data_IF_910893153395
#
_entry.id   IF_910893153395
#
_cell.length_a   1.000
_cell.length_b   1.000
_cell.length_c   1.000
_cell.angle_alpha   90.00
_cell.angle_beta   90.00
_cell.angle_gamma   90.00
#
_symmetry.space_group_name_H-M   'P 1'
#
loop_
_entity.id
_entity.type
_entity.pdbx_description
1 polymer ?
#
# COMPACT_ATOMS: atom_id res chain seq x y z
N UNK A 1 -26.16 1.96 -10.09
CA UNK A 1 -25.95 0.71 -10.57
C UNK A 1 -26.90 -0.10 -10.63
N UNK A 2 -28.10 0.19 -11.87
CA UNK A 2 -29.27 -0.86 -11.62
C UNK A 2 -28.99 -2.37 -11.56
N UNK A 3 -28.21 -2.62 -12.40
CA UNK A 3 -27.77 -4.36 -12.27
C UNK A 3 -27.54 -4.81 -10.55
N UNK A 4 -26.80 -3.81 -9.88
CA UNK A 4 -26.64 -4.52 -8.70
C UNK A 4 -27.88 -4.45 -7.65
N UNK A 5 -28.96 -3.81 -8.19
CA UNK A 5 -30.19 -3.84 -7.44
C UNK A 5 -30.60 -4.90 -7.87
N UNK A 6 -30.38 -5.49 -9.07
CA UNK A 6 -30.83 -6.44 -9.85
C UNK A 6 -30.68 -7.99 -8.84
N UNK A 7 -29.23 -7.61 -7.86
CA UNK A 7 -28.45 -8.48 -7.63
C UNK A 7 -27.56 -9.08 -8.21
N UNK A 8 -27.05 -8.28 -9.44
CA UNK A 8 -26.15 -8.88 -10.37
C UNK A 8 -24.57 -8.42 -9.23
N UNK A 9 -23.41 -9.09 -9.28
CA UNK A 9 -22.07 -8.61 -9.24
C UNK A 9 -21.39 -7.86 -10.67
N UNK A 10 -21.79 -6.61 -10.39
CA UNK A 10 -21.24 -5.55 -11.53
C UNK A 10 -19.74 -5.37 -11.32
N UNK A 11 -19.10 -5.50 -12.49
CA UNK A 11 -17.89 -5.41 -12.72
C UNK A 11 -17.91 -4.16 -13.79
N UNK A 12 -16.80 -3.05 -14.19
CA UNK A 12 -16.64 -1.88 -15.71
C UNK A 12 -15.51 -2.49 -16.61
N UNK A 13 -16.15 -2.62 -17.75
CA UNK A 13 -15.71 -3.06 -18.78
C UNK A 13 -14.96 -1.56 -19.38
N UNK A 14 -13.30 -1.60 -19.42
CA UNK A 14 -13.10 -0.24 -20.63
C UNK A 14 -12.88 -1.08 -21.71
N UNK A 15 -13.08 -0.57 -22.67
CA UNK A 15 -12.79 -0.74 -23.88
C UNK A 15 -11.33 -0.84 -24.33
N UNK A 16 -10.38 -2.51 -24.78
CA UNK A 16 -9.14 -2.28 -24.97
C UNK A 16 -8.63 -1.54 -26.21
N UNK A 17 -8.12 -0.87 -26.02
CA UNK A 17 -7.11 0.02 -27.24
C UNK A 17 -5.86 -0.68 -28.12
N UNK A 18 -5.31 -1.35 -26.84
CA UNK A 18 -3.78 -2.64 -27.35
C UNK A 18 -4.13 -3.97 -26.54
N UNK A 19 -3.41 -4.62 -27.22
CA UNK A 19 -3.56 -6.20 -26.64
C UNK A 19 -2.59 -6.10 -25.57
N UNK A 20 -3.25 -5.48 -24.27
CA UNK A 20 -2.68 -5.67 -23.20
C UNK A 20 -2.30 -7.06 -21.98
N UNK A 21 -0.87 -7.72 -22.31
CA UNK A 21 -1.17 -9.00 -21.30
C UNK A 21 -1.18 -8.77 -19.93
N UNK A 22 -0.99 -8.00 -19.47
CA UNK A 22 -0.73 -7.63 -17.58
C UNK A 22 -2.29 -7.26 -17.43
N UNK A 23 -3.28 -7.06 -17.94
CA UNK A 23 -4.70 -6.91 -17.62
C UNK A 23 -5.69 -8.15 -17.73
N UNK A 24 -6.60 -8.33 -16.77
CA UNK A 24 -7.40 -8.99 -17.33
C UNK A 24 -8.64 -8.54 -18.32
N UNK A 25 -9.43 -9.74 -19.04
CA UNK A 25 -10.30 -9.60 -20.25
C UNK A 25 -11.74 -10.14 -19.49
N UNK A 26 -12.49 -9.60 -19.96
CA UNK A 26 -14.38 -9.69 -19.82
C UNK A 26 -14.66 -9.96 -21.26
N UNK A 27 -15.52 -11.27 -21.17
CA UNK A 27 -15.83 -11.50 -22.51
C UNK A 27 -17.74 -11.48 -22.30
N UNK A 28 -17.93 -10.19 -23.33
CA UNK A 28 -19.31 -9.84 -23.07
C UNK A 28 -20.10 -11.17 -23.64
N UNK A 29 -21.04 -11.21 -22.56
CA UNK A 29 -22.33 -12.06 -23.01
C UNK A 29 -23.59 -11.85 -23.41
N UNK A 30 -25.10 -12.66 -23.39
CA UNK A 30 -26.05 -11.47 -23.12
C UNK A 30 -26.38 -10.52 -22.82
N UNK A 31 -26.78 -9.37 -23.49
CA UNK A 31 -27.30 -7.96 -23.25
C UNK A 31 -28.24 -8.53 -21.88
N UNK A 32 -28.27 -7.43 -20.81
CA UNK A 32 -29.06 -7.52 -19.93
C UNK A 32 -29.99 -5.99 -19.91
N UNK A 33 -31.07 -6.40 -20.30
CA UNK A 33 -32.18 -5.37 -20.42
C UNK A 33 -33.15 -5.06 -19.09
N UNK A 34 -33.58 -3.84 -18.63
CA UNK A 34 -34.76 -3.57 -17.75
C UNK A 34 -35.48 -2.37 -18.39
N UNK A 35 -36.15 -2.06 -19.56
CA UNK A 35 -36.56 -1.11 -20.42
C UNK A 35 -35.95 -0.28 -21.29
N UNK A 36 -34.49 -0.36 -20.72
CA UNK A 36 -33.07 -0.07 -21.26
C UNK A 36 -32.06 -0.74 -21.35
N UNK A 37 -30.86 -1.03 -22.17
CA UNK A 37 -29.60 -1.47 -22.28
C UNK A 37 -29.09 -1.29 -20.73
N UNK A 38 -28.87 -2.35 -19.83
CA UNK A 38 -28.24 -2.07 -18.69
C UNK A 38 -26.79 -2.39 -18.66
N UNK A 39 -25.79 -3.33 -19.17
CA UNK A 39 -25.00 -3.63 -19.52
C UNK A 39 -24.87 -5.18 -20.43
N UNK A 40 -23.82 -6.18 -19.84
CA UNK A 40 -24.23 -7.71 -20.16
C UNK A 40 -23.35 -8.35 -19.31
N UNK A 41 -24.16 -9.76 -19.36
CA UNK A 41 -23.54 -10.76 -18.68
C UNK A 41 -21.93 -11.08 -18.83
N UNK A 42 -21.58 -11.30 -17.92
CA UNK A 42 -19.93 -11.92 -18.03
C UNK A 42 -20.22 -13.42 -18.67
N UNK A 43 -19.78 -13.58 -19.77
CA UNK A 43 -19.63 -14.68 -20.68
C UNK A 43 -18.33 -15.72 -19.96
N UNK A 44 -17.14 -15.14 -19.96
CA UNK A 44 -16.13 -15.36 -19.33
C UNK A 44 -14.98 -14.20 -18.79
N UNK A 45 -13.98 -14.82 -18.13
CA UNK A 45 -13.00 -14.08 -17.23
C UNK A 45 -12.13 -14.20 -17.94
N UNK A 46 -11.06 -13.38 -17.92
CA UNK A 46 -10.07 -14.19 -18.43
C UNK A 46 -8.33 -13.41 -17.84
N UNK A 47 -7.74 -13.64 -16.58
CA UNK A 47 -6.51 -13.09 -16.19
C UNK A 47 -5.26 -12.99 -17.44
N UNK A 48 -4.53 -11.58 -17.23
CA UNK A 48 -3.30 -12.01 -18.00
C UNK A 48 -2.91 -12.83 -19.09
N UNK A 49 -3.79 -12.99 -19.72
CA UNK A 49 -3.61 -13.40 -21.60
C UNK A 49 -2.34 -13.33 -22.17
N UNK A 50 -2.08 -14.59 -22.50
CA UNK A 50 -0.47 -14.79 -23.43
C UNK A 50 -1.00 -13.28 -24.88
N UNK A 51 -0.18 -13.06 -25.49
CA UNK A 51 0.03 -11.89 -26.24
C UNK A 51 -0.76 -12.09 -27.84
N UNK A 52 -1.11 -13.82 -27.86
CA UNK A 52 -1.85 -14.24 -29.39
C UNK A 52 -3.43 -13.90 -29.18
N UNK A 53 -3.50 -14.91 -27.76
CA UNK A 53 -4.92 -14.04 -26.74
C UNK A 53 -5.34 -12.70 -27.04
N UNK A 54 -4.39 -11.85 -26.53
CA UNK A 54 -4.84 -10.75 -26.37
C UNK A 54 -5.09 -9.76 -27.62
N UNK A 55 -4.45 -9.92 -28.53
CA UNK A 55 -4.69 -9.78 -29.85
C UNK A 55 -6.05 -10.39 -30.40
N UNK A 56 -6.19 -11.36 -30.05
CA UNK A 56 -7.57 -12.26 -30.87
C UNK A 56 -8.72 -11.36 -29.97
N UNK A 57 -8.46 -11.36 -28.58
CA UNK A 57 -9.42 -10.51 -27.75
C UNK A 57 -10.03 -9.05 -28.74
N UNK A 58 -8.61 -8.26 -28.82
CA UNK A 58 -8.71 -7.14 -29.07
C UNK A 58 -9.87 -6.97 -30.30
N UNK A 59 -8.88 -8.02 -31.33
CA UNK A 59 -9.89 -7.98 -32.60
C UNK A 59 -11.53 -8.67 -32.76
N UNK A 60 -11.49 -9.31 -31.58
CA UNK A 60 -13.28 -9.62 -31.76
C UNK A 60 -14.22 -8.43 -31.35
N UNK A 61 -13.68 -7.52 -31.03
CA UNK A 61 -14.07 -6.26 -30.04
C UNK A 61 -15.49 -6.95 -29.62
N UNK A 62 -15.34 -8.17 -28.64
CA UNK A 62 -16.60 -8.36 -27.65
C UNK A 62 -15.85 -8.53 -26.52
N UNK A 63 -14.02 -8.22 -26.09
CA UNK A 63 -13.97 -8.03 -24.50
C UNK A 63 -13.60 -6.52 -24.27
N UNK A 64 -13.83 -6.87 -22.62
CA UNK A 64 -13.28 -5.37 -22.36
C UNK A 64 -12.23 -5.92 -21.37
N UNK A 65 -11.58 -4.78 -20.96
CA UNK A 65 -10.36 -4.85 -20.11
C UNK A 65 -11.48 -4.88 -18.49
N UNK A 66 -11.06 -5.65 -17.28
CA UNK A 66 -11.51 -5.59 -16.08
C UNK A 66 -10.59 -4.08 -15.41
N UNK A 67 -11.53 -3.03 -14.60
CA UNK A 67 -10.99 -1.92 -14.24
C UNK A 67 -10.52 -2.37 -13.15
N UNK A 68 -11.09 -3.31 -12.56
CA UNK A 68 -11.13 -3.77 -11.21
C UNK A 68 -11.99 -2.83 -10.04
N UNK A 69 -12.84 -2.34 -10.36
CA UNK A 69 -14.16 -1.56 -9.91
C UNK A 69 -15.51 -2.25 -9.51
N UNK A 70 -16.05 -2.59 -9.00
CA UNK A 70 -16.71 -2.95 -8.83
C UNK A 70 -17.72 -2.62 -8.41
N UNK A 71 -19.55 -2.93 -8.26
CA UNK A 71 -20.96 -2.43 -7.70
C UNK A 71 -21.50 -4.07 -7.39
N UNK A 72 -21.92 -3.84 -5.70
CA UNK A 72 -22.96 -5.09 -5.70
C UNK A 72 -23.51 -4.50 -3.95
N UNK A 73 -24.79 -5.59 -3.74
CA UNK A 73 -25.45 -5.23 -2.70
C UNK A 73 -24.52 -6.40 -1.61
N UNK A 74 -24.21 -5.84 -0.39
CA UNK A 74 -23.25 -6.13 0.22
C UNK A 74 -23.76 -7.41 0.92
N UNK A 75 -25.02 -7.75 0.96
CA UNK A 75 -26.00 -8.87 1.46
C UNK A 75 -25.11 -10.41 -0.16
N UNK A 76 -25.62 -9.41 -0.81
CA UNK A 76 -25.25 -10.39 -2.25
C UNK A 76 -24.08 -11.27 -1.99
N UNK A 77 -22.62 -9.87 -2.37
CA UNK A 77 -21.19 -10.34 -2.08
C UNK A 77 -21.00 -11.53 -1.28
N UNK A 78 -21.75 -10.96 0.38
CA UNK A 78 -21.10 -11.90 1.43
C UNK A 78 -21.58 -13.25 1.32
N UNK A 79 -22.97 -13.21 0.51
CA UNK A 79 -23.48 -14.43 0.04
C UNK A 79 -22.87 -15.36 -1.21
N UNK A 80 -21.82 -14.68 -2.07
CA UNK A 80 -21.31 -15.10 -3.18
C UNK A 80 -20.01 -15.20 -2.27
N UNK A 81 -19.23 -14.74 -1.47
CA UNK A 81 -18.41 -15.40 -0.67
C UNK A 81 -18.60 -16.59 -0.24
N UNK A 82 -20.18 -16.91 0.79
CA UNK A 82 -19.96 -18.35 1.20
C UNK A 82 -19.98 -19.08 0.25
N UNK A 83 -20.69 -18.88 -0.36
CA UNK A 83 -21.11 -20.19 -1.79
C UNK A 83 -19.44 -20.68 -2.38
N UNK A 84 -18.65 -19.58 -2.98
CA UNK A 84 -17.24 -20.02 -3.52
C UNK A 84 -15.80 -19.63 -2.96
N UNK A 85 -16.32 -19.12 -1.72
CA UNK A 85 -14.68 -18.74 -0.83
C UNK A 85 -15.20 -18.94 0.60
N UNK A 86 -15.74 -19.72 1.03
CA UNK A 86 -16.40 -19.96 2.38
C UNK A 86 -14.97 -20.15 3.65
N UNK A 87 -14.18 -20.58 3.05
CA UNK A 87 -12.82 -20.18 4.29
C UNK A 87 -12.96 -18.73 4.52
N UNK A 88 -12.62 -17.94 3.53
CA UNK A 88 -12.21 -16.39 3.85
C UNK A 88 -13.33 -15.88 4.31
N UNK A 89 -14.93 -16.47 3.98
CA UNK A 89 -15.84 -15.63 4.51
C UNK A 89 -16.03 -16.32 6.27
N UNK A 90 -15.79 -17.46 6.42
CA UNK A 90 -15.89 -17.69 8.10
C UNK A 90 -14.26 -17.05 8.51
N UNK A 91 -13.72 -17.03 8.11
CA UNK A 91 -12.26 -16.34 8.41
C UNK A 91 -12.49 -14.70 9.16
N UNK A 92 -13.26 -14.11 7.78
CA UNK A 92 -13.59 -12.96 8.44
C UNK A 92 -14.28 -12.42 9.58
N UNK A 93 -15.85 -13.46 9.39
CA UNK A 93 -16.72 -13.78 10.89
C UNK A 93 -16.06 -13.82 11.71
N UNK A 94 -15.05 -14.70 12.03
CA UNK A 94 -13.72 -15.17 13.52
C UNK A 94 -13.17 -14.20 13.73
N UNK A 95 -12.65 -13.18 12.42
CA UNK A 95 -11.75 -12.46 13.30
C UNK A 95 -12.13 -11.32 13.47
N UNK A 96 -13.29 -10.87 12.75
CA UNK A 96 -14.34 -9.71 13.71
C UNK A 96 -15.18 -9.72 14.50
N UNK A 97 -15.51 -11.20 15.20
CA UNK A 97 -15.95 -11.47 16.12
C UNK A 97 -15.16 -11.27 17.29
N UNK A 98 -14.17 -10.83 17.92
CA UNK A 98 -13.52 -10.21 18.90
C UNK A 98 -12.57 -9.03 19.03
N UNK A 99 -13.21 -8.40 18.01
CA UNK A 99 -13.03 -6.98 17.29
C UNK A 99 -13.62 -5.69 18.33
N UNK A 100 -13.72 -5.12 19.73
CA UNK A 100 -15.02 -4.08 19.85
C UNK A 100 -14.62 -3.11 19.33
N UNK A 101 -16.05 -2.39 19.13
CA UNK A 101 -16.28 -1.77 18.22
C UNK A 101 -16.13 -0.11 18.81
N UNK A 102 -14.44 0.43 18.08
CA UNK A 102 -13.97 1.62 18.61
C UNK A 102 -13.75 2.51 17.41
N UNK A 103 -14.08 4.21 17.56
CA UNK A 103 -13.53 4.71 17.07
C UNK A 103 -12.45 4.78 16.64
N UNK A 104 -11.86 4.27 15.60
CA UNK A 104 -10.56 4.79 14.44
C UNK A 104 -9.75 3.43 13.97
N UNK A 105 -8.63 3.45 14.45
CA UNK A 105 -8.05 2.59 13.48
C UNK A 105 -7.97 0.84 14.55
N UNK A 106 -8.66 0.13 13.32
CA UNK A 106 -9.01 -1.29 13.94
C UNK A 106 -7.82 -2.38 13.56
N UNK A 107 -6.77 -2.92 14.79
CA UNK A 107 -6.09 -3.58 14.24
C UNK A 107 -6.75 -5.21 13.68
N UNK A 108 -6.48 -6.03 13.12
CA UNK A 108 -6.84 -7.18 12.89
C UNK A 108 -6.26 -8.00 13.29
N UNK A 109 -6.94 -9.11 13.77
CA UNK A 109 -6.24 -10.01 14.87
C UNK A 109 -5.17 -11.01 13.64
N UNK A 110 -4.24 -12.05 14.50
CA UNK A 110 -3.12 -12.74 13.69
C UNK A 110 -3.89 -13.82 12.54
N UNK A 111 -5.08 -14.35 12.82
CA UNK A 111 -5.84 -15.06 12.83
C UNK A 111 -6.54 -14.88 10.99
N UNK A 112 -6.57 -13.32 11.25
CA UNK A 112 -6.63 -12.75 9.47
C UNK A 112 -5.66 -12.78 8.77
N UNK A 113 -4.21 -12.58 9.08
CA UNK A 113 -3.32 -13.36 7.82
C UNK A 113 -3.00 -14.63 8.13
N UNK A 114 -3.91 -15.26 8.42
CA UNK A 114 -3.38 -17.25 8.26
C UNK A 114 -4.53 -17.44 6.68
N UNK A 115 -5.64 -16.23 6.44
CA UNK A 115 -6.69 -16.31 5.20
C UNK A 115 -5.82 -16.54 3.96
N UNK A 116 -6.37 -17.10 3.09
CA UNK A 116 -6.11 -17.25 1.50
C UNK A 116 -5.96 -15.69 0.93
N UNK A 117 -4.46 -15.74 -0.01
CA UNK A 117 -4.77 -14.48 -0.46
C UNK A 117 -5.11 -14.31 -1.47
N UNK A 118 -5.88 -14.44 -1.70
CA UNK A 118 -6.54 -14.42 -3.48
C UNK A 118 -7.41 -12.91 -3.87
N UNK A 119 -7.22 -12.82 -4.68
CA UNK A 119 -7.56 -11.47 -6.02
C UNK A 119 -9.45 -11.88 -5.81
N UNK A 120 -10.57 -10.75 -5.17
CA UNK A 120 -11.99 -11.25 -5.84
C UNK A 120 -12.46 -11.56 -6.91
N UNK A 121 -11.34 -10.92 -8.14
CA UNK A 121 -11.83 -11.86 -9.28
C UNK A 121 -12.04 -13.46 -9.53
N UNK A 122 -10.33 -13.78 -8.74
CA UNK A 122 -10.54 -15.82 -8.38
C UNK A 122 -11.42 -15.79 -7.67
N UNK A 123 -11.41 -15.21 -6.54
CA UNK A 123 -12.12 -15.76 -5.35
C UNK A 123 -13.70 -15.96 -5.91
N UNK A 124 -14.38 -15.30 -6.39
CA UNK A 124 -15.54 -15.21 -6.85
C UNK A 124 -16.14 -14.43 -7.98
N UNK A 125 -15.52 -14.01 -8.80
CA UNK A 125 -16.13 -12.96 -9.94
C UNK A 125 -16.10 -14.14 -10.89
N UNK A 126 -15.09 -14.87 -10.97
CA UNK A 126 -15.00 -15.62 -11.85
C UNK A 126 -15.91 -17.19 -12.22
N UNK A 127 -16.48 -17.14 -10.41
CA UNK A 127 -17.76 -18.70 -10.23
C UNK A 127 -18.98 -18.23 -10.06
N UNK A 128 -18.77 -17.08 -9.79
CA UNK A 128 -19.97 -16.79 -9.53
C UNK A 128 -21.18 -16.53 -10.80
N UNK A 129 -22.14 -16.80 -10.89
CA UNK A 129 -23.56 -17.21 -12.09
C UNK A 129 -23.85 -15.91 -12.33
N UNK A 130 -23.87 -14.91 -11.77
CA UNK A 130 -24.99 -13.54 -11.44
C UNK A 130 -23.77 -12.08 -11.65
N UNK A 131 -22.93 -12.53 -12.87
CA UNK A 131 -21.83 -11.12 -12.83
C UNK A 131 -22.35 -10.40 -13.99
N UNK A 132 -21.80 -9.29 -14.16
CA UNK A 132 -22.39 -8.28 -15.37
C UNK A 132 -21.68 -7.62 -15.49
N UNK A 133 -21.35 -6.95 -16.55
CA UNK A 133 -20.33 -6.10 -16.73
C UNK A 133 -20.90 -4.81 -17.50
N UNK A 134 -20.69 -3.37 -17.25
CA UNK A 134 -21.25 -2.36 -17.92
C UNK A 134 -20.07 -1.66 -18.65
N UNK A 135 -19.83 -1.48 -19.27
CA UNK A 135 -19.04 -0.86 -20.74
C UNK A 135 -19.06 0.56 -19.95
N UNK A 136 -17.76 0.80 -20.14
CA UNK A 136 -17.13 2.57 -19.20
C UNK A 136 -16.19 3.01 -20.49
N UNK A 137 -16.90 4.03 -20.86
CA UNK A 137 -16.54 4.69 -22.10
C UNK A 137 -15.54 5.98 -21.55
N UNK A 138 -14.96 6.07 -20.65
CA UNK A 138 -13.97 7.07 -19.56
C UNK A 138 -12.26 6.34 -20.07
N UNK A 139 -11.54 7.19 -20.27
CA UNK A 139 -10.27 6.85 -20.11
C UNK A 139 -9.90 6.22 -18.53
N UNK A 140 -8.83 5.17 -18.62
CA UNK A 140 -8.68 4.17 -17.60
C UNK A 140 -6.96 3.86 -17.78
N UNK A 141 -6.57 3.42 -16.66
CA UNK A 141 -5.18 3.16 -16.26
C UNK A 141 -5.30 2.43 -14.46
N UNK A 142 -4.47 1.47 -14.50
CA UNK A 142 -4.15 0.97 -13.16
C UNK A 142 -2.99 1.28 -12.70
N UNK A 143 -2.58 2.23 -13.54
CA UNK A 143 -1.22 2.89 -13.43
C UNK A 143 -0.53 1.60 -12.07
N UNK A 144 -0.29 0.66 -13.08
CA UNK A 144 0.33 -0.79 -12.34
C UNK A 144 1.64 -0.62 -12.95
N UNK A 145 2.51 0.29 -13.52
CA UNK A 145 3.87 0.29 -13.83
C UNK A 145 4.68 1.51 -13.52
N UNK A 146 5.66 1.64 -13.22
CA UNK A 146 6.34 3.58 -13.40
C UNK A 146 6.24 3.71 -15.20
N UNK A 147 6.38 3.22 -16.10
CA UNK A 147 5.86 3.46 -17.13
C UNK A 147 4.75 4.17 -17.41
N UNK A 148 3.20 3.10 -17.02
CA UNK A 148 2.13 3.64 -17.38
C UNK A 148 1.98 5.30 -16.11
N UNK A 149 2.71 5.03 -14.62
CA UNK A 149 2.97 6.47 -13.95
C UNK A 149 3.33 7.36 -14.73
N UNK A 150 4.58 7.44 -15.18
CA UNK A 150 5.14 7.94 -16.56
C UNK A 150 4.10 8.46 -17.23
N UNK A 151 3.51 8.31 -18.23
CA UNK A 151 2.40 8.55 -19.23
C UNK A 151 1.71 9.82 -18.96
N UNK A 152 1.32 9.55 -17.58
CA UNK A 152 0.96 10.82 -16.92
C UNK A 152 1.40 11.99 -16.75
N UNK A 153 2.73 11.81 -16.71
CA UNK A 153 3.34 13.64 -16.27
C UNK A 153 3.27 14.04 -17.77
N UNK A 154 3.76 15.25 -17.46
CA UNK A 154 4.33 15.89 -18.98
C UNK A 154 5.21 15.52 -19.07
N UNK A 155 5.46 15.44 -20.80
CA UNK A 155 7.11 15.52 -21.53
C UNK A 155 7.53 16.22 -22.28
N UNK A 156 9.39 16.17 -21.84
CA UNK A 156 9.96 17.28 -22.84
C UNK A 156 9.87 17.08 -24.62
N UNK A 157 10.69 17.97 -25.31
CA UNK A 157 10.97 17.66 -26.35
C UNK A 157 11.39 16.27 -26.77
N UNK A 158 12.28 15.72 -26.18
CA UNK A 158 12.83 14.43 -26.19
C UNK A 158 12.39 13.37 -25.70
N UNK A 159 10.98 13.14 -25.06
CA UNK A 159 10.21 12.47 -24.17
C UNK A 159 10.42 12.24 -22.93
N UNK A 160 11.89 12.65 -22.32
CA UNK A 160 11.72 12.75 -20.70
C UNK A 160 11.37 12.99 -20.15
N UNK A 161 10.68 12.75 -18.49
CA UNK A 161 10.00 12.96 -17.65
C UNK A 161 10.22 13.08 -16.53
N UNK A 162 9.96 13.84 -15.90
CA UNK A 162 10.97 14.60 -14.37
C UNK A 162 10.20 14.70 -13.21
N UNK A 163 9.82 14.21 -12.15
CA UNK A 163 9.21 14.27 -11.18
C UNK A 163 10.30 14.91 -9.84
N UNK A 164 10.22 15.97 -9.82
CA UNK A 164 11.43 16.68 -8.37
C UNK A 164 12.44 17.38 -9.25
N UNK A 165 13.59 17.50 -8.84
CA UNK A 165 14.69 17.84 -9.74
C UNK A 165 15.54 17.30 -10.47
N UNK A 166 15.73 17.54 -11.76
CA UNK A 166 16.39 16.75 -12.63
C UNK A 166 16.94 17.35 -13.44
N UNK A 167 18.94 17.22 -13.73
CA UNK A 167 19.36 17.40 -14.82
C UNK A 167 19.57 16.37 -15.63
N UNK A 168 19.28 16.91 -17.07
CA UNK A 168 19.10 15.72 -18.45
C UNK A 168 20.27 16.09 -19.16
N UNK A 169 20.69 15.55 -19.66
CA UNK A 169 21.77 16.02 -20.78
C UNK A 169 22.42 15.16 -21.17
N UNK A 170 21.79 14.86 -22.89
CA UNK A 170 21.92 13.87 -24.01
C UNK A 170 21.04 12.74 -23.46
N UNK A 171 19.82 12.96 -22.69
CA UNK A 171 18.96 11.89 -22.02
C UNK A 171 17.41 11.63 -23.22
N UNK A 172 16.96 10.35 -23.45
CA UNK A 172 15.90 10.47 -24.47
C UNK A 172 15.19 9.50 -23.78
N UNK A 173 13.95 9.92 -24.25
CA UNK A 173 12.55 8.74 -23.79
C UNK A 173 12.73 8.27 -21.83
N UNK A 174 13.39 8.65 -20.98
CA UNK A 174 13.83 8.57 -20.18
C UNK A 174 12.64 9.11 -18.57
N UNK A 175 12.44 8.60 -17.69
CA UNK A 175 11.59 8.93 -16.47
C UNK A 175 12.46 9.14 -15.26
N UNK A 176 12.66 9.89 -14.87
CA UNK A 176 13.11 10.44 -13.45
C UNK A 176 12.57 10.80 -12.43
N UNK A 177 12.65 10.16 -11.50
CA UNK A 177 11.38 10.52 -10.26
C UNK A 177 12.23 10.42 -9.02
N UNK A 178 12.62 11.41 -8.20
CA UNK A 178 13.45 12.54 -7.66
C UNK A 178 12.83 12.97 -6.57
N UNK A 179 12.45 13.25 -6.09
CA UNK A 179 11.45 14.46 -5.27
C UNK A 179 12.56 15.51 -4.17
N UNK A 180 12.73 14.35 -3.93
CA UNK A 180 13.85 14.65 -2.52
C UNK A 180 15.17 15.14 -2.90
N UNK A 181 15.64 14.61 -3.88
CA UNK A 181 17.02 15.17 -4.12
C UNK A 181 17.29 15.59 -6.00
N UNK A 182 18.40 16.23 -5.91
CA UNK A 182 18.92 16.32 -7.63
C UNK A 182 18.93 15.27 -8.22
N UNK A 183 18.50 15.06 -9.30
CA UNK A 183 19.05 13.38 -10.13
C UNK A 183 19.57 13.98 -11.38
N UNK A 184 20.73 13.71 -12.06
CA UNK A 184 21.59 13.85 -12.80
C UNK A 184 21.88 12.70 -13.51
N UNK A 185 21.21 12.84 -15.08
CA UNK A 185 21.10 11.54 -16.24
C UNK A 185 22.52 12.32 -17.33
N UNK A 186 23.10 11.44 -17.92
CA UNK A 186 23.87 11.97 -18.79
C UNK A 186 23.99 10.81 -19.69
N UNK A 187 23.54 10.59 -20.99
CA UNK A 187 24.23 10.10 -22.48
C UNK A 187 23.07 8.99 -22.73
N UNK A 188 22.07 8.78 -21.84
CA UNK A 188 21.25 7.64 -21.72
C UNK A 188 19.98 7.83 -22.14
N UNK A 189 19.27 6.84 -22.60
CA UNK A 189 17.98 6.73 -23.71
C UNK A 189 17.41 5.66 -22.78
N UNK A 190 15.87 5.81 -23.18
CA UNK A 190 14.53 4.82 -22.09
C UNK A 190 15.21 4.02 -21.03
N UNK A 191 15.81 4.95 -19.71
CA UNK A 191 15.87 4.29 -18.47
C UNK A 191 14.44 5.16 -17.93
N UNK A 192 14.59 4.27 -16.90
CA UNK A 192 13.98 4.61 -15.59
C UNK A 192 14.68 4.96 -14.37
N UNK A 193 14.74 5.75 -14.16
CA UNK A 193 15.52 5.95 -12.59
C UNK A 193 14.61 6.67 -11.31
N UNK A 194 14.32 5.91 -10.45
CA UNK A 194 13.23 6.00 -9.34
C UNK A 194 13.90 6.31 -8.04
N UNK A 195 14.20 7.59 -7.29
CA UNK A 195 14.45 7.56 -6.36
C UNK A 195 13.46 8.02 -5.23
N UNK A 196 13.25 6.42 -4.50
CA UNK A 196 12.47 6.56 -3.14
C UNK A 196 13.10 6.46 -1.98
N UNK A 197 12.57 7.03 -0.35
CA UNK A 197 13.03 7.82 0.52
C UNK A 197 14.16 5.65 1.10
N UNK A 198 13.34 4.71 0.63
CA UNK A 198 13.91 3.59 0.92
C UNK A 198 14.68 2.88 -0.28
N UNK A 199 14.64 3.35 -0.98
CA UNK A 199 15.57 2.33 -2.10
C UNK A 199 15.72 3.78 -3.80
N UNK A 200 16.90 3.08 -4.64
CA UNK A 200 17.39 4.03 -5.70
C UNK A 200 16.72 2.21 -6.84
N UNK A 201 16.01 2.32 -8.03
CA UNK A 201 15.85 0.89 -9.21
C UNK A 201 16.31 2.34 -10.01
N UNK A 202 16.89 2.02 -10.99
CA UNK A 202 17.68 2.03 -12.53
C UNK A 202 17.31 0.94 -13.17
N UNK A 203 16.55 1.23 -14.26
CA UNK A 203 16.08 -0.29 -14.95
C UNK A 203 15.57 0.66 -16.70
N UNK A 204 15.78 -0.38 -17.44
CA UNK A 204 15.27 -0.32 -18.77
C UNK A 204 14.16 0.10 -18.93
N UNK A 205 12.90 0.99 -19.59
CA UNK A 205 11.78 1.07 -19.79
C UNK A 205 11.03 0.14 -19.90
N UNK A 206 11.21 -0.55 -20.93
CA UNK A 206 10.71 -1.45 -21.60
C UNK A 206 10.75 -3.08 -20.29
N UNK A 207 11.39 -2.89 -19.14
CA UNK A 207 11.29 -3.77 -18.28
C UNK A 207 10.86 -3.57 -17.29
N UNK A 208 9.88 -2.86 -17.16
CA UNK A 208 9.47 -2.03 -16.01
C UNK A 208 8.72 -3.07 -15.42
N UNK A 209 7.95 -4.31 -15.92
CA UNK A 209 7.12 -5.52 -15.48
C UNK A 209 8.09 -6.30 -14.37
N UNK A 210 9.67 -6.51 -15.16
CA UNK A 210 10.31 -7.15 -14.02
C UNK A 210 10.64 -6.55 -12.56
N UNK A 211 10.27 -5.41 -12.33
CA UNK A 211 10.32 -5.14 -10.92
C UNK A 211 9.98 -5.98 -9.89
N UNK A 212 8.46 -6.80 -10.17
CA UNK A 212 8.26 -7.39 -9.14
C UNK A 212 9.30 -8.64 -8.91
N UNK A 213 10.28 -8.98 -10.05
CA UNK A 213 11.41 -10.55 -9.70
C UNK A 213 11.94 -9.41 -8.72
N UNK A 214 12.47 -8.17 -8.76
CA UNK A 214 13.73 -7.87 -7.98
C UNK A 214 13.06 -7.82 -6.55
N UNK A 215 11.27 -7.24 -6.00
CA UNK A 215 11.06 -7.20 -4.78
C UNK A 215 11.07 -8.89 -4.62
N UNK A 216 10.68 -10.06 -5.08
CA UNK A 216 10.92 -11.41 -5.32
C UNK A 216 11.96 -12.12 -4.63
N UNK A 217 13.27 -11.19 -5.46
CA UNK A 217 14.84 -11.27 -4.84
C UNK A 217 15.05 -11.06 -3.13
N UNK A 218 14.62 -9.93 -2.73
CA UNK A 218 14.99 -8.86 -1.89
C UNK A 218 13.91 -9.66 -1.07
N UNK A 219 12.75 -10.25 -1.19
CA UNK A 219 11.85 -10.94 -0.31
C UNK A 219 12.72 -12.53 0.00
N UNK A 220 13.22 -13.07 -0.45
CA UNK A 220 14.21 -14.53 -0.47
C UNK A 220 14.96 -14.63 0.04
N UNK A 221 15.81 -12.87 0.41
CA UNK A 221 17.29 -12.54 0.92
C UNK A 221 16.72 -11.87 2.02
N UNK A 222 15.76 -12.14 2.49
CA UNK A 222 14.77 -11.05 4.08
C UNK A 222 15.65 -9.79 3.96
N UNK A 223 15.83 -8.83 2.95
CA UNK A 223 15.71 -7.45 3.07
C UNK A 223 14.72 -6.75 3.60
N UNK A 224 15.04 -5.45 3.98
CA UNK A 224 13.86 -4.36 4.80
C UNK A 224 13.20 -4.30 4.23
N UNK A 225 13.90 -3.71 2.74
CA UNK A 225 13.25 -2.80 2.14
C UNK A 225 11.89 -3.56 1.14
N UNK A 226 11.61 -4.51 1.59
CA UNK A 226 9.99 -5.07 0.93
C UNK A 226 9.01 -5.37 1.91
N UNK A 227 9.49 -4.68 2.72
CA UNK A 227 8.78 -4.64 3.77
C UNK A 227 8.20 -3.60 4.90
N UNK A 228 9.42 -2.43 4.60
CA UNK A 228 9.23 -1.32 5.55
C UNK A 228 9.44 -0.05 4.25
N UNK A 229 8.42 0.75 4.22
CA UNK A 229 8.57 1.85 3.68
C UNK A 229 9.35 2.90 5.32
N UNK A 230 10.16 3.47 4.62
CA UNK A 230 10.96 4.59 5.37
C UNK A 230 10.29 4.91 6.65
N UNK A 231 8.76 5.31 6.24
CA UNK A 231 7.30 5.92 7.40
C UNK A 231 6.40 4.28 7.50
N UNK A 232 6.59 4.31 8.35
CA UNK A 232 5.66 3.07 9.45
C UNK A 232 4.32 4.10 9.91
N UNK A 233 3.19 3.52 9.90
CA UNK A 233 1.68 4.08 10.26
C UNK A 233 1.38 2.99 11.88
N UNK A 234 0.99 3.65 12.55
CA UNK A 234 0.16 3.18 13.56
C UNK A 234 -0.93 3.68 14.11
N UNK A 235 -1.63 3.27 15.03
CA UNK A 235 -2.52 3.94 15.41
C UNK A 235 -2.59 5.22 16.23
N UNK A 236 -1.42 5.16 17.09
CA UNK A 236 -1.40 6.42 17.18
C UNK A 236 -0.32 7.26 16.45
N UNK A 237 0.08 7.04 15.42
CA UNK A 237 0.62 7.99 14.77
C UNK A 237 1.66 7.54 13.95
N UNK A 238 3.24 8.32 13.24
CA UNK A 238 3.90 7.48 12.58
C UNK A 238 5.20 7.82 13.01
N UNK A 239 6.14 7.00 12.92
CA UNK A 239 7.50 6.49 12.44
C UNK A 239 8.41 6.77 11.35
N UNK A 240 9.40 7.67 11.29
CA UNK A 240 10.05 7.27 9.74
C UNK A 240 11.09 7.11 10.25
N UNK A 241 12.29 6.39 9.86
CA UNK A 241 13.71 5.89 9.96
C UNK A 241 14.34 6.72 9.03
N UNK A 242 15.15 7.65 9.65
CA UNK A 242 16.07 8.86 8.88
C UNK A 242 17.17 8.07 8.66
N UNK A 243 17.87 7.66 9.89
CA UNK A 243 19.12 6.65 9.35
C UNK A 243 19.31 5.69 10.36
N UNK A 244 20.21 4.63 10.24
CA UNK A 244 20.41 3.68 10.53
C UNK A 244 21.79 3.22 10.41
N UNK A 245 22.38 3.48 11.79
CA UNK A 245 23.94 2.22 11.55
C UNK A 245 24.06 1.15 12.00
N UNK A 246 25.49 0.23 12.66
CA UNK A 246 25.57 -0.80 13.92
C UNK A 246 25.17 -0.48 14.78
N UNK A 247 25.23 0.63 15.66
CA UNK A 247 24.74 1.06 16.97
C UNK A 247 24.10 2.08 17.33
N UNK A 248 23.11 2.25 15.99
CA UNK A 248 22.38 3.76 16.46
C UNK A 248 21.65 3.33 15.41
N UNK A 249 20.07 4.10 15.78
CA UNK A 249 19.00 4.73 14.99
C UNK A 249 18.20 5.85 15.19
N UNK A 250 18.46 6.68 13.83
CA UNK A 250 17.59 8.00 14.05
C UNK A 250 15.82 7.62 13.57
N UNK A 251 14.97 8.57 14.41
CA UNK A 251 14.23 8.28 14.09
C UNK A 251 13.15 10.08 14.09
N UNK A 252 11.78 10.30 13.38
CA UNK A 252 11.30 10.82 13.65
C UNK A 252 9.96 9.98 13.94
N UNK A 253 9.17 10.67 14.83
CA UNK A 253 7.97 9.98 15.50
C UNK A 253 7.23 11.08 15.50
N UNK A 254 5.52 11.09 15.04
CA UNK A 254 4.75 12.26 14.85
C UNK A 254 3.97 10.94 16.07
N UNK A 255 3.51 11.53 16.75
CA UNK A 255 2.08 11.03 17.62
C UNK A 255 1.16 11.94 17.61
N UNK A 256 0.05 11.58 17.15
CA UNK A 256 -1.60 12.13 17.07
C UNK A 256 -1.64 12.76 18.38
N UNK A 257 -2.75 13.77 18.48
CA UNK A 257 -3.25 14.21 19.71
C UNK A 257 -4.36 13.60 20.81
N UNK A 258 -3.73 12.96 22.09
CA UNK A 258 -4.68 12.38 22.99
C UNK A 258 -3.78 11.00 22.60
N UNK A 259 -3.13 11.27 21.79
CA UNK A 259 -2.08 8.98 21.56
C UNK A 259 -1.36 8.93 21.96
N UNK A 260 -0.89 7.97 22.46
CA UNK A 260 -0.17 7.42 23.37
C UNK A 260 0.93 6.35 22.37
N UNK A 261 2.24 6.06 22.83
CA UNK A 261 3.20 5.03 22.58
C UNK A 261 2.46 3.69 23.67
N UNK A 262 2.73 2.51 23.64
CA UNK A 262 2.54 1.60 24.57
C UNK A 262 3.56 1.46 25.84
N UNK A 263 3.52 1.78 26.66
CA UNK A 263 4.54 1.38 28.11
C UNK A 263 5.70 -0.07 27.35
N UNK A 264 6.70 0.48 27.60
CA UNK A 264 7.59 -0.60 27.03
C UNK A 264 8.99 -0.40 27.87
N UNK A 265 9.83 -1.19 27.30
CA UNK A 265 11.24 -1.36 27.98
C UNK A 265 11.95 -1.88 26.66
N UNK A 266 13.44 -1.17 26.77
CA UNK A 266 14.62 -2.42 25.87
C UNK A 266 15.68 -2.51 26.79
N UNK A 267 15.88 -4.00 26.52
CA UNK A 267 17.44 -4.78 27.33
C UNK A 267 18.59 -3.65 26.71
N UNK A 268 18.84 -4.00 25.52
CA UNK A 268 20.07 -3.38 24.96
C UNK A 268 20.16 -2.11 24.52
N UNK A 269 19.48 -0.84 24.24
CA UNK A 269 19.60 0.52 24.16
C UNK A 269 19.15 1.18 25.01
N UNK A 270 19.54 2.66 24.66
CA UNK A 270 19.16 3.83 25.68
C UNK A 270 18.76 4.40 24.42
N UNK A 271 17.99 5.44 24.68
CA UNK A 271 17.10 6.33 23.42
C UNK A 271 17.57 8.07 24.57
N UNK A 272 17.98 8.92 23.50
CA UNK A 272 17.47 9.85 23.67
C UNK A 272 15.98 11.11 22.60
N UNK A 273 15.23 11.65 23.09
CA UNK A 273 14.45 12.09 22.42
C UNK A 273 14.08 13.65 22.79
N UNK A 274 14.12 14.19 21.49
CA UNK A 274 14.30 16.05 21.47
C UNK A 274 12.85 16.01 20.96
N UNK A 275 12.12 16.99 21.40
CA UNK A 275 10.73 17.36 21.00
C UNK A 275 10.94 18.46 19.82
N UNK A 276 10.52 18.25 18.62
CA UNK A 276 10.48 19.58 17.53
C UNK A 276 9.62 20.19 17.45
N UNK A 277 8.25 19.87 18.11
CA UNK A 277 6.81 20.34 18.11
C UNK A 277 5.86 19.93 18.92
N UNK A 278 4.89 20.15 19.36
CA UNK A 278 3.66 20.34 20.22
C UNK A 278 4.93 19.79 21.79
N UNK A 279 4.26 19.08 22.55
CA UNK A 279 4.58 19.02 24.19
C UNK A 279 4.33 17.50 23.89
N UNK A 280 5.32 16.45 24.60
CA UNK A 280 5.36 15.21 25.52
C UNK A 280 4.89 15.17 26.89
N UNK A 281 4.32 14.36 26.70
CA UNK A 281 4.31 13.54 28.13
C UNK A 281 5.21 12.43 28.28
N UNK A 282 6.29 12.49 28.96
CA UNK A 282 6.87 11.09 29.02
C UNK A 282 6.81 10.51 30.71
N UNK A 283 7.01 9.15 30.24
CA UNK A 283 6.96 8.70 31.49
C UNK A 283 7.82 7.65 31.46
N UNK A 284 8.61 7.54 32.96
CA UNK A 284 9.97 7.18 32.76
C UNK A 284 10.31 6.53 34.26
N UNK A 285 10.14 4.75 34.31
CA UNK A 285 9.72 4.28 35.99
C UNK A 285 8.33 4.89 36.09
N UNK A 286 8.23 5.25 37.57
CA UNK A 286 7.53 6.08 38.28
C UNK A 286 6.97 7.36 38.41
N UNK A 287 8.27 7.83 37.05
CA UNK A 287 8.27 9.43 36.96
C UNK A 287 7.33 10.35 35.73
N UNK A 288 6.62 11.21 35.82
CA UNK A 288 5.88 11.46 35.06
C UNK A 288 6.88 13.25 34.68
N UNK A 289 6.61 13.71 33.57
CA UNK A 289 7.09 14.22 32.76
C UNK A 289 6.66 15.53 31.76
N UNK A 290 6.01 16.30 31.47
CA UNK A 290 6.68 17.02 30.08
C UNK A 290 7.64 17.60 29.67
N UNK A 291 7.81 17.80 28.47
CA UNK A 291 9.32 17.62 27.47
C UNK A 291 8.48 19.05 26.79
N UNK A 292 9.00 19.98 26.18
CA UNK A 292 8.95 21.42 25.26
C UNK A 292 9.46 20.94 24.22
N UNK A 293 8.91 22.03 23.30
CA UNK A 293 9.79 21.86 22.08
C UNK A 293 11.37 22.59 22.56
N UNK A 294 12.39 22.20 21.71
CA UNK A 294 13.49 22.09 21.92
C UNK A 294 14.35 21.83 23.34
N UNK A 295 13.37 21.27 24.27
CA UNK A 295 13.57 20.57 25.47
C UNK A 295 13.86 18.75 25.15
N UNK A 296 14.81 17.74 25.89
CA UNK A 296 15.12 17.02 25.59
C UNK A 296 15.29 15.81 26.45
N UNK A 297 14.91 14.79 26.89
CA UNK A 297 15.06 13.51 27.39
C UNK A 297 15.63 12.64 27.46
N UNK A 298 16.56 11.58 28.01
CA UNK A 298 17.13 10.37 28.20
C UNK A 298 16.37 9.84 28.97
N UNK A 299 16.07 8.17 28.07
CA UNK A 299 15.48 6.77 28.44
C UNK A 299 16.85 5.71 28.60
N UNK A 300 17.33 5.31 30.01
CA UNK A 300 17.72 4.46 30.02
C UNK A 300 17.61 3.04 29.36
N UNK A 301 18.77 2.32 28.97
CA UNK A 301 18.20 0.77 28.91
C UNK A 301 17.75 0.41 30.36
N UNK A 302 16.76 -0.65 30.00
CA UNK A 302 16.67 -1.16 31.00
C UNK A 302 15.01 -0.76 31.95
N UNK A 303 14.97 0.51 31.51
CA UNK A 303 13.92 1.43 31.96
C UNK A 303 12.74 1.43 31.67
N UNK A 304 11.31 1.07 32.07
CA UNK A 304 9.97 1.33 31.43
C UNK A 304 9.61 2.90 31.17
N UNK A 305 9.15 3.06 29.75
CA UNK A 305 8.84 4.31 29.46
C UNK A 305 7.70 4.12 28.39
N UNK A 306 7.10 5.30 28.29
CA UNK A 306 6.09 6.07 27.54
C UNK A 306 5.95 6.96 27.02
N UNK A 307 5.66 7.16 25.60
CA UNK A 307 5.62 8.37 25.33
C UNK A 307 4.39 9.09 24.71
N UNK A 308 3.64 10.15 25.58
CA UNK A 308 2.55 10.25 25.06
C UNK A 308 2.03 11.51 24.80
N UNK A 309 0.87 12.23 23.47
CA UNK A 309 0.93 13.54 23.29
C UNK A 309 -0.71 13.93 23.96
N UNK A 310 -0.80 14.92 25.16
CA UNK A 310 -1.97 15.40 25.59
C UNK A 310 -2.12 16.65 25.24
N UNK A 311 -1.44 17.25 23.82
CA UNK A 311 -1.59 18.48 23.28
C UNK A 311 -3.36 18.11 22.47
N UNK A 312 -3.14 19.35 21.66
CA UNK A 312 -4.30 19.44 20.47
C UNK A 312 -3.58 19.54 19.38
N UNK A 313 -2.41 19.52 19.03
CA UNK A 313 -1.45 19.44 17.73
C UNK A 313 -0.47 18.02 17.69
N UNK A 314 -0.25 17.64 16.50
CA UNK A 314 0.66 16.42 16.21
C UNK A 314 2.45 16.70 17.43
N UNK A 315 2.43 15.87 18.30
CA UNK A 315 3.55 15.74 18.76
C UNK A 315 5.01 15.48 17.62
N UNK A 316 5.65 15.80 17.56
CA UNK A 316 7.12 15.41 16.62
C UNK A 316 8.27 15.47 17.36
N UNK A 317 8.74 14.53 17.75
CA UNK A 317 10.22 14.23 18.17
C UNK A 317 11.09 13.58 17.05
N UNK A 318 12.18 13.75 17.68
CA UNK A 318 13.85 13.14 17.25
C UNK A 318 13.90 12.32 18.07
N UNK A 319 14.36 10.98 17.64
CA UNK A 319 14.67 9.70 18.75
C UNK A 319 16.06 9.28 18.43
N UNK A 320 16.88 9.20 19.18
CA UNK A 320 18.34 8.33 18.89
C UNK A 320 18.02 7.97 19.76
N UNK A 321 18.51 5.97 19.43
CA UNK A 321 18.85 4.90 19.74
C UNK A 321 20.25 4.98 19.70
N UNK A 322 21.06 4.25 20.62
CA UNK A 322 22.23 3.80 20.96
C UNK A 322 22.45 2.85 21.61
N UNK A 323 22.86 1.75 21.34
CA UNK A 323 23.13 0.59 21.84
C UNK A 323 23.82 -0.57 21.00
N UNK A 324 24.05 -1.81 21.03
CA UNK A 324 24.58 -2.82 20.78
C UNK A 324 23.94 -3.52 19.81
N UNK A 325 22.29 -3.47 19.86
CA UNK A 325 21.17 -3.81 19.16
C UNK A 325 20.26 -2.69 19.62
N UNK A 326 19.45 -2.05 18.24
CA UNK A 326 18.71 -1.32 17.93
C UNK A 326 17.53 -2.42 17.57
N UNK A 327 17.18 -3.14 17.17
CA UNK A 327 16.38 -4.19 16.56
C UNK A 327 14.99 -3.43 17.40
N UNK A 328 14.07 -3.62 16.80
CA UNK A 328 12.11 -3.43 17.36
C UNK A 328 12.04 -5.31 17.99
N UNK A 329 12.66 -5.94 18.31
CA UNK A 329 12.07 -7.20 18.37
C UNK A 329 13.06 -7.17 19.71
N UNK A 330 13.91 -6.10 20.21
CA UNK A 330 14.02 -5.83 22.11
C UNK A 330 12.83 -5.17 22.52
N UNK A 331 11.83 -5.02 21.82
CA UNK A 331 10.38 -4.43 22.57
C UNK A 331 10.02 -5.48 23.52
N UNK A 332 10.18 -5.08 25.06
CA UNK A 332 8.97 -5.62 25.81
C UNK A 332 7.72 -5.02 26.02
N UNK A 333 6.77 -4.95 25.61
CA UNK A 333 5.69 -4.09 26.11
C UNK A 333 4.75 -4.75 27.36
N UNK A 334 4.70 -3.88 28.01
CA UNK A 334 3.80 -3.99 29.46
C UNK A 334 1.86 -3.46 29.60
N UNK A 335 2.40 -2.45 28.51
CA UNK A 335 0.27 -2.06 28.70
C UNK A 335 0.29 -1.58 27.12
N UNK A 336 -0.29 -1.95 26.00
CA UNK A 336 -0.81 -1.42 24.72
C UNK A 336 -1.99 -1.45 24.31
N UNK A 337 -2.62 -0.15 24.74
CA UNK A 337 -3.90 0.17 23.98
C UNK A 337 -4.78 -0.22 22.93
N UNK A 338 -3.22 -0.72 22.28
CA UNK A 338 -3.66 -1.13 20.28
C UNK A 338 -3.37 -3.12 20.60
N UNK A 339 -3.64 -3.70 21.61
CA UNK A 339 -3.72 -5.17 21.34
C UNK A 339 -2.17 -5.97 20.98
N UNK A 340 -0.87 -5.54 20.96
CA UNK A 340 0.19 -5.56 20.23
C UNK A 340 0.88 -6.03 21.52
N UNK A 341 0.75 -7.16 22.91
CA UNK A 341 0.90 -7.38 23.27
C UNK A 341 1.29 -8.82 23.38
#
# INVERSE_FOLDING_TARGET
VELARLEYLVTFGIVPKNPHTGYGYIEQGEEIENGIPLGHKVARFMEKPDRERAEAFVASGRHFWNAGIFCFRVDVLLSALREWAAEIAEGIELSLSGIPEKDGVIELPKEFGRLPSVSLDYAVMEKARKVAVVPAPFSWSDVGSWSSYASLLPSDAQGNRVVGEGLLHEAEGCVVHSPDRLAAILGVKNLLVIDTPDALLVAAKDRDQEVEGVVAELRRRGHPTHLLHRTVHRPWGTYTVLEQGARFAIKRIVVRPGRALSLQMHHHRSEHWVVVSGTAKVTQGETERLVRPSESTYIPAGVTHRLENPGLIDLVIIEVQCGDYVGEDDIVRFEDRYGRA
#
